data_IF_200066164608
#
_entry.id   IF_200066164608
#
_cell.length_a   1.000
_cell.length_b   1.000
_cell.length_c   1.000
_cell.angle_alpha   90.00
_cell.angle_beta   90.00
_cell.angle_gamma   90.00
#
_symmetry.space_group_name_H-M   'P 1'
#
loop_
_entity.id
_entity.type
_entity.pdbx_description
1 polymer ?
#
# COMPACT_ATOMS: atom_id res chain seq x y z
N UNK A 1 -12.60 31.16 -24.27
CA UNK A 1 -12.40 30.28 -24.26
C UNK A 1 -10.73 29.92 -23.97
N UNK A 2 -10.35 29.91 -25.21
CA UNK A 2 -8.69 29.88 -25.87
C UNK A 2 -8.09 30.51 -25.31
N UNK A 3 -8.20 32.16 -25.09
CA UNK A 3 -6.86 33.23 -25.02
C UNK A 3 -7.02 32.86 -22.82
N UNK A 4 -8.50 32.42 -22.12
CA UNK A 4 -7.96 32.02 -20.79
C UNK A 4 -7.64 30.87 -20.33
N UNK A 5 -7.76 30.47 -21.00
CA UNK A 5 -6.80 28.95 -21.04
C UNK A 5 -5.54 28.73 -21.40
N UNK A 6 -5.07 28.93 -22.35
CA UNK A 6 -3.79 28.68 -23.16
C UNK A 6 -3.36 29.71 -23.99
N UNK A 7 -3.91 31.11 -23.68
CA UNK A 7 -3.34 32.18 -24.08
C UNK A 7 -1.82 33.30 -23.23
N UNK A 8 -1.66 33.93 -23.39
CA UNK A 8 -0.22 34.80 -22.60
C UNK A 8 -0.26 34.53 -21.37
N UNK A 9 -1.32 35.00 -20.21
CA UNK A 9 -1.81 34.66 -19.37
C UNK A 9 -2.47 33.10 -18.91
N UNK A 10 -2.84 32.71 -19.86
CA UNK A 10 -3.26 31.06 -19.71
C UNK A 10 -2.59 30.18 -19.30
N UNK A 11 -3.27 29.54 -17.86
CA UNK A 11 -2.53 28.49 -16.95
C UNK A 11 -2.97 26.96 -17.15
N UNK A 12 -3.52 26.69 -17.93
CA UNK A 12 -3.68 25.61 -18.47
C UNK A 12 -4.61 24.65 -17.61
N UNK A 13 -5.66 25.61 -16.98
CA UNK A 13 -6.23 25.40 -15.91
C UNK A 13 -7.28 24.03 -15.89
N UNK A 14 -7.93 23.98 -14.91
CA UNK A 14 -9.07 22.57 -15.32
C UNK A 14 -10.04 23.35 -15.71
N UNK A 15 -11.33 22.66 -15.95
CA UNK A 15 -12.56 23.26 -16.56
C UNK A 15 -13.00 23.88 -15.68
N UNK A 16 -12.99 23.57 -14.33
CA UNK A 16 -14.12 24.17 -13.11
C UNK A 16 -13.67 25.65 -12.72
N UNK A 17 -11.88 26.14 -12.91
CA UNK A 17 -11.53 27.09 -12.23
C UNK A 17 -11.52 27.72 -14.33
N UNK A 18 -11.45 27.32 -14.91
CA UNK A 18 -11.68 28.41 -16.27
C UNK A 18 -13.32 28.27 -16.49
N UNK A 19 -13.87 28.03 -15.88
CA UNK A 19 -15.55 28.14 -15.94
C UNK A 19 -15.22 29.51 -15.32
N UNK A 20 -15.29 29.45 -14.36
CA UNK A 20 -15.32 30.81 -13.28
C UNK A 20 -14.06 31.92 -13.39
N UNK A 21 -12.90 31.84 -13.76
CA UNK A 21 -12.40 32.95 -14.83
C UNK A 21 -13.05 33.42 -15.62
N UNK A 22 -14.04 33.06 -16.65
CA UNK A 22 -14.33 33.33 -17.94
C UNK A 22 -15.63 33.89 -17.64
N UNK A 23 -16.53 33.45 -16.00
CA UNK A 23 -17.74 34.13 -15.73
C UNK A 23 -17.28 35.41 -14.97
N UNK A 24 -15.58 35.68 -14.36
CA UNK A 24 -15.45 36.72 -13.47
C UNK A 24 -15.12 37.76 -15.04
N UNK A 25 -14.73 37.15 -16.33
CA UNK A 25 -14.39 38.30 -16.73
C UNK A 25 -15.68 39.11 -17.67
N UNK A 26 -16.80 38.69 -17.58
CA UNK A 26 -17.99 38.93 -17.44
C UNK A 26 -19.06 38.02 -18.77
N UNK A 27 -18.61 37.16 -19.02
CA UNK A 27 -18.65 36.23 -19.95
C UNK A 27 -19.93 34.72 -19.73
N UNK A 28 -20.60 34.66 -19.93
CA UNK A 28 -21.83 33.57 -19.06
C UNK A 28 -22.59 33.26 -20.75
N UNK A 29 -22.80 32.02 -20.45
CA UNK A 29 -23.62 30.89 -21.38
C UNK A 29 -24.20 29.99 -20.51
N UNK A 30 -25.43 29.23 -20.78
CA UNK A 30 -25.85 28.12 -19.99
C UNK A 30 -25.27 26.99 -19.75
N UNK A 31 -24.69 26.48 -20.64
CA UNK A 31 -23.95 25.37 -21.10
C UNK A 31 -22.06 25.75 -20.75
N UNK A 32 -21.98 26.92 -20.27
CA UNK A 32 -20.48 27.02 -20.15
C UNK A 32 -19.62 26.51 -19.43
N UNK A 33 -20.20 26.05 -18.61
CA UNK A 33 -19.66 25.17 -17.62
C UNK A 33 -19.33 23.47 -18.54
N UNK A 34 -19.96 23.05 -18.66
CA UNK A 34 -19.72 22.02 -19.78
C UNK A 34 -18.66 22.31 -21.07
N UNK A 35 -18.75 23.02 -21.55
CA UNK A 35 -17.93 23.75 -22.45
C UNK A 35 -16.04 23.64 -22.01
N UNK A 36 -16.33 24.64 -20.69
CA UNK A 36 -15.25 24.68 -20.08
C UNK A 36 -14.36 23.18 -19.83
N UNK A 37 -15.29 22.22 -19.43
CA UNK A 37 -14.59 21.03 -19.01
C UNK A 37 -14.24 20.14 -20.18
N UNK A 38 -14.94 20.10 -21.20
CA UNK A 38 -15.27 19.28 -22.42
C UNK A 38 -13.31 20.08 -22.64
N UNK A 39 -13.33 21.23 -23.18
CA UNK A 39 -12.79 22.39 -23.32
C UNK A 39 -11.20 21.94 -22.75
N UNK A 40 -11.09 21.63 -21.57
CA UNK A 40 -10.12 21.71 -21.17
C UNK A 40 -9.51 19.99 -21.04
N UNK A 41 -10.52 19.67 -21.05
CA UNK A 41 -10.48 17.73 -21.46
C UNK A 41 -9.68 17.41 -22.45
N UNK A 42 -9.69 18.23 -23.85
CA UNK A 42 -8.85 18.17 -24.81
C UNK A 42 -7.54 18.59 -24.87
N UNK A 43 -7.39 19.53 -23.75
CA UNK A 43 -5.94 20.53 -23.98
C UNK A 43 -4.68 19.60 -24.14
N UNK A 44 -3.65 19.02 -24.62
CA UNK A 44 -2.98 17.92 -24.42
C UNK A 44 -1.60 18.52 -23.36
N UNK A 45 -1.58 19.68 -23.40
CA UNK A 45 -0.74 20.56 -22.74
C UNK A 45 -1.35 20.27 -20.87
N UNK A 46 -2.35 20.25 -20.60
CA UNK A 46 -3.46 20.06 -19.28
C UNK A 46 -3.06 18.52 -19.27
N UNK A 47 -3.74 17.45 -20.50
CA UNK A 47 -3.44 16.44 -19.91
C UNK A 47 -1.76 15.59 -19.83
N UNK A 48 -0.68 16.32 -20.32
CA UNK A 48 0.39 14.88 -19.94
C UNK A 48 1.12 15.76 -19.01
N UNK A 49 0.52 17.06 -18.15
CA UNK A 49 1.32 17.77 -16.90
C UNK A 49 0.07 17.71 -15.89
N UNK A 50 -0.88 17.01 -16.11
CA UNK A 50 -1.76 16.70 -14.85
C UNK A 50 -1.39 15.89 -13.81
N UNK A 51 -2.09 16.26 -12.77
CA UNK A 51 -1.53 15.13 -11.38
C UNK A 51 -1.82 13.61 -11.42
N UNK A 52 -1.19 13.14 -10.83
CA UNK A 52 -1.73 11.43 -10.27
C UNK A 52 -2.50 11.86 -9.31
N UNK A 53 -3.97 11.15 -9.98
CA UNK A 53 -5.17 11.25 -8.95
C UNK A 53 -4.98 9.58 -8.34
N UNK A 54 -4.19 9.77 -6.67
CA UNK A 54 -3.73 8.43 -6.07
C UNK A 54 -5.12 8.08 -5.35
N UNK A 55 -5.80 7.44 -6.29
CA UNK A 55 -7.21 6.66 -6.05
C UNK A 55 -7.30 5.00 -6.53
N UNK A 56 -6.85 4.29 -5.31
CA UNK A 56 -6.75 2.89 -6.16
C UNK A 56 -8.29 2.39 -7.13
N UNK A 57 -7.52 1.66 -8.31
CA UNK A 57 -8.45 1.01 -9.05
C UNK A 57 -9.03 -0.37 -8.89
N UNK A 58 -8.47 -0.93 -7.64
CA UNK A 58 -9.43 -2.00 -7.05
C UNK A 58 -9.52 -1.86 -5.81
N UNK A 59 -10.45 -2.41 -5.44
CA UNK A 59 -10.41 -3.37 -3.90
C UNK A 59 -9.18 -3.53 -3.71
N UNK A 60 -8.76 -3.97 -2.15
CA UNK A 60 -7.78 -4.51 -1.61
C UNK A 60 -8.62 -5.85 -1.43
N UNK A 61 -7.50 -7.09 -1.76
CA UNK A 61 -7.67 -8.57 -1.36
C UNK A 61 -6.91 -8.80 -0.35
N UNK A 62 -7.38 -8.96 0.90
CA UNK A 62 -6.27 -9.47 2.01
C UNK A 62 -5.78 -10.84 1.79
N UNK A 63 -4.81 -11.24 2.30
CA UNK A 63 -4.41 -12.60 2.38
C UNK A 63 -4.79 -12.79 3.53
N UNK A 64 -5.36 -14.31 3.50
CA UNK A 64 -6.17 -15.27 4.38
C UNK A 64 -4.92 -16.09 4.58
N UNK A 65 -4.03 -16.09 5.84
CA UNK A 65 -3.04 -17.67 5.93
C UNK A 65 -3.95 -18.23 6.96
N UNK A 66 -4.30 -19.60 6.85
CA UNK A 66 -4.91 -20.19 7.90
C UNK A 66 -4.22 -20.97 8.88
N UNK A 67 -2.80 -21.20 8.92
CA UNK A 67 -2.07 -21.45 9.90
C UNK A 67 -0.70 -20.63 9.61
N UNK A 68 0.16 -20.98 10.87
CA UNK A 68 1.74 -20.75 10.83
C UNK A 68 2.26 -21.58 9.14
N UNK A 69 2.94 -20.71 8.33
CA UNK A 69 4.03 -21.31 7.57
C UNK A 69 3.01 -21.65 6.60
N UNK A 70 1.92 -21.48 6.12
CA UNK A 70 1.27 -21.63 5.24
C UNK A 70 1.25 -20.54 4.26
N UNK A 71 1.84 -19.35 4.21
CA UNK A 71 2.20 -18.36 3.70
C UNK A 71 3.28 -17.75 4.10
N UNK A 72 4.00 -17.06 3.71
CA UNK A 72 4.93 -16.12 3.41
C UNK A 72 5.54 -14.72 2.85
N UNK A 73 5.37 -14.50 3.35
CA UNK A 73 5.49 -12.69 2.77
C UNK A 73 7.07 -12.14 2.92
N UNK A 74 7.86 -11.47 1.61
CA UNK A 74 8.85 -10.91 2.01
C UNK A 74 8.80 -9.86 1.30
N UNK A 75 9.42 -8.66 1.73
CA UNK A 75 9.62 -7.21 1.48
C UNK A 75 11.11 -6.89 1.71
N UNK A 76 11.63 -5.97 0.69
CA UNK A 76 12.83 -5.33 1.57
C UNK A 76 12.79 -3.76 1.70
N UNK A 77 13.54 -3.55 3.26
CA UNK A 77 13.41 -2.27 3.72
C UNK A 77 14.80 -1.86 3.22
N UNK A 78 14.83 -0.10 2.34
CA UNK A 78 15.37 0.34 2.32
C UNK A 78 15.34 1.53 1.81
N UNK A 79 16.52 2.22 1.20
CA UNK A 79 17.56 2.49 2.06
C UNK A 79 17.88 2.85 3.25
N UNK A 80 18.72 1.83 3.89
CA UNK A 80 19.15 2.02 5.18
C UNK A 80 20.43 2.71 5.53
N UNK A 81 20.80 3.61 6.68
CA UNK A 81 21.81 3.93 6.98
C UNK A 81 23.14 3.07 6.73
N UNK A 82 24.59 3.25 6.24
CA UNK A 82 25.31 2.20 6.67
C UNK A 82 26.12 1.98 7.68
N UNK A 83 25.94 1.13 8.52
CA UNK A 83 26.36 0.68 9.48
C UNK A 83 27.99 1.25 9.59
N UNK A 84 28.29 2.01 10.43
CA UNK A 84 30.45 2.83 10.60
C UNK A 84 30.35 1.32 11.75
N UNK A 85 31.09 0.81 10.91
CA UNK A 85 31.89 -0.84 12.36
C UNK A 85 32.75 0.25 13.62
N UNK A 86 32.61 2.02 13.74
CA UNK A 86 33.20 2.74 14.57
C UNK A 86 31.95 2.84 15.69
N UNK A 87 32.03 2.33 16.67
CA UNK A 87 31.55 2.06 17.80
C UNK A 87 30.73 3.88 18.15
N UNK A 88 29.54 3.12 18.67
CA UNK A 88 28.19 3.45 19.75
C UNK A 88 28.13 4.81 20.17
N UNK A 89 27.25 5.29 18.96
CA UNK A 89 26.62 6.64 19.64
C UNK A 89 25.73 7.17 19.00
N UNK A 90 25.42 6.44 17.26
CA UNK A 90 24.73 7.62 16.19
C UNK A 90 23.80 5.87 15.99
N UNK A 91 22.77 6.94 15.26
CA UNK A 91 21.50 5.89 14.61
C UNK A 91 21.85 5.26 13.30
N UNK A 92 22.89 4.34 13.58
CA UNK A 92 23.63 3.83 12.23
C UNK A 92 23.90 2.44 12.70
N UNK A 93 23.84 1.71 14.12
CA UNK A 93 23.56 0.44 14.81
C UNK A 93 22.65 -0.59 14.40
N UNK A 94 21.81 0.16 13.54
CA UNK A 94 20.45 -0.65 13.37
C UNK A 94 20.69 -2.37 13.25
N UNK A 95 21.80 -2.67 12.61
CA UNK A 95 22.32 -3.80 12.79
C UNK A 95 22.47 -4.88 13.90
N UNK A 96 22.45 -4.14 14.97
CA UNK A 96 23.17 -4.83 15.95
C UNK A 96 21.66 -5.20 16.75
N UNK A 97 20.76 -3.96 16.44
CA UNK A 97 19.52 -4.41 17.60
C UNK A 97 18.55 -4.86 16.75
N UNK A 98 18.96 -5.10 15.68
CA UNK A 98 17.37 -6.31 14.80
C UNK A 98 17.14 -7.10 15.77
N UNK A 99 18.28 -7.73 16.49
CA UNK A 99 17.80 -9.16 17.06
C UNK A 99 16.69 -8.67 18.43
N UNK A 100 16.84 -7.49 19.05
CA UNK A 100 16.07 -6.79 20.38
C UNK A 100 14.71 -6.82 19.83
N UNK A 101 14.66 -6.48 18.62
CA UNK A 101 13.62 -5.56 17.61
C UNK A 101 12.52 -6.45 17.18
N UNK A 102 13.49 -7.95 16.87
CA UNK A 102 12.63 -8.63 16.69
C UNK A 102 11.95 -9.68 17.60
N UNK A 103 12.87 -9.60 18.76
CA UNK A 103 12.42 -9.99 20.06
C UNK A 103 11.31 -9.39 20.84
N UNK A 104 11.55 -7.83 20.72
CA UNK A 104 10.01 -7.35 21.38
C UNK A 104 9.34 -7.51 20.17
N UNK A 105 9.24 -7.66 18.76
CA UNK A 105 8.10 -7.46 17.58
C UNK A 105 7.61 -9.06 18.28
N UNK A 106 8.27 -9.98 18.33
CA UNK A 106 7.31 -11.83 18.47
C UNK A 106 7.17 -11.94 20.10
N UNK A 107 7.42 -10.99 21.39
CA UNK A 107 6.55 -11.20 22.51
C UNK A 107 5.66 -9.75 22.77
N UNK A 108 5.48 -9.32 21.89
CA UNK A 108 3.96 -7.97 22.16
C UNK A 108 2.84 -8.64 21.34
N UNK A 109 1.86 -8.38 22.01
CA UNK A 109 0.59 -8.81 21.60
C UNK A 109 0.05 -7.55 20.38
N UNK A 110 -0.07 -8.47 19.55
CA UNK A 110 -0.35 -7.40 18.09
C UNK A 110 -2.09 -7.24 18.48
N UNK A 111 -2.29 -5.95 17.98
CA UNK A 111 -3.63 -5.43 17.78
C UNK A 111 -4.30 -6.22 16.96
N UNK A 112 -4.31 -6.76 15.65
CA UNK A 112 -5.04 -7.81 15.09
C UNK A 112 -5.19 -9.26 15.38
N UNK A 113 -4.22 -9.76 16.34
CA UNK A 113 -4.82 -11.21 16.60
C UNK A 113 -5.01 -11.13 18.27
N UNK A 114 -5.39 -10.37 18.78
CA UNK A 114 -4.79 -9.90 20.60
C UNK A 114 -3.94 -11.07 20.96
N UNK A 115 -3.07 -11.48 20.41
CA UNK A 115 -1.99 -12.59 20.69
C UNK A 115 -0.67 -12.25 20.48
N UNK A 116 0.57 -12.66 20.92
CA UNK A 116 2.11 -12.66 20.78
C UNK A 116 2.08 -13.45 19.60
N UNK A 117 2.87 -13.19 18.73
CA UNK A 117 3.34 -13.80 17.44
C UNK A 117 4.31 -15.09 17.96
N UNK A 118 4.77 -14.92 19.17
CA UNK A 118 5.41 -16.01 19.62
C UNK A 118 4.86 -17.14 19.75
N UNK A 119 3.66 -16.53 21.19
CA UNK A 119 2.73 -17.84 21.33
C UNK A 119 1.90 -18.53 19.91
N UNK A 120 1.32 -17.84 19.30
CA UNK A 120 1.02 -18.25 17.56
C UNK A 120 1.59 -19.93 17.36
N UNK A 121 3.06 -19.31 17.56
CA UNK A 121 3.85 -20.66 16.66
C UNK A 121 4.04 -21.50 17.26
N UNK A 122 4.98 -20.60 18.37
CA UNK A 122 5.31 -21.65 19.70
C UNK A 122 4.52 -22.47 20.64
N UNK A 123 3.61 -22.08 20.47
CA UNK A 123 1.87 -22.59 21.70
C UNK A 123 2.08 -22.28 22.79
N UNK A 124 2.76 -21.31 23.53
CA UNK A 124 3.21 -20.65 24.78
C UNK A 124 3.84 -19.18 24.48
N UNK A 125 3.74 -18.37 25.74
CA UNK A 125 4.02 -17.13 25.86
C UNK A 125 5.56 -17.20 26.06
N UNK A 126 6.54 -16.68 25.41
CA UNK A 126 7.73 -16.28 25.48
C UNK A 126 8.03 -16.25 27.22
N UNK A 127 9.00 -16.84 27.62
CA UNK A 127 9.51 -16.31 28.79
C UNK A 127 10.61 -15.73 28.76
N UNK A 128 10.61 -14.25 28.91
CA UNK A 128 11.28 -13.35 29.06
C UNK A 128 12.29 -13.04 29.65
N UNK A 129 13.42 -12.65 29.40
CA UNK A 129 15.02 -12.90 30.30
C UNK A 129 14.82 -11.55 32.19
N UNK A 130 13.62 -10.89 31.72
CA UNK A 130 13.57 -10.25 33.20
C UNK A 130 12.60 -10.85 34.35
N UNK A 131 11.51 -12.20 33.87
CA UNK A 131 11.24 -13.24 34.27
C UNK A 131 11.75 -14.27 34.80
N UNK A 132 12.79 -14.65 34.39
CA UNK A 132 14.15 -15.66 35.10
C UNK A 132 15.00 -14.26 36.09
N UNK A 133 15.26 -13.33 36.13
CA UNK A 133 15.57 -12.44 37.01
C UNK A 133 14.97 -12.43 38.14
N UNK A 134 13.89 -11.41 37.93
CA UNK A 134 12.96 -11.73 38.92
C UNK A 134 12.20 -12.70 38.90
N UNK A 135 12.25 -13.64 39.60
CA UNK A 135 11.55 -15.00 39.96
C UNK A 135 10.17 -14.85 39.97
N UNK A 136 9.71 -15.16 38.19
CA UNK A 136 7.85 -14.58 38.35
C UNK A 136 7.15 -15.44 38.86
N UNK A 137 5.87 -15.25 39.01
CA UNK A 137 5.16 -16.47 39.86
C UNK A 137 4.81 -17.33 38.36
N UNK A 138 5.32 -17.43 37.14
CA UNK A 138 5.05 -18.62 36.29
C UNK A 138 6.41 -19.11 36.52
N UNK A 139 7.49 -18.70 36.76
CA UNK A 139 8.87 -19.34 37.00
C UNK A 139 8.67 -20.11 38.33
N UNK A 140 8.51 -19.39 39.51
CA UNK A 140 8.36 -19.73 40.77
C UNK A 140 7.31 -20.81 40.88
N UNK A 141 6.28 -21.08 40.35
CA UNK A 141 5.34 -22.29 39.95
C UNK A 141 5.89 -23.14 39.06
N UNK A 142 6.67 -22.74 38.26
CA UNK A 142 7.34 -23.96 37.27
C UNK A 142 8.05 -24.83 37.69
N UNK A 143 9.35 -23.79 39.05
CA UNK A 143 10.74 -24.74 39.51
C UNK A 143 9.49 -25.48 40.94
N UNK A 144 8.14 -25.45 41.44
CA UNK A 144 7.62 -26.20 42.33
C UNK A 144 6.89 -27.34 41.74
N UNK A 145 6.70 -27.73 40.03
CA UNK A 145 5.84 -28.74 39.47
C UNK A 145 6.88 -29.77 39.66
N UNK A 146 6.45 -31.38 39.96
CA UNK A 146 7.09 -32.38 39.35
C UNK A 146 7.13 -32.45 37.72
N UNK A 147 7.70 -33.42 37.39
CA UNK A 147 7.69 -33.64 35.79
C UNK A 147 6.08 -34.14 35.09
N UNK A 148 5.29 -35.08 36.17
CA UNK A 148 4.50 -35.59 36.02
C UNK A 148 3.26 -34.43 35.41
N UNK A 149 3.56 -33.64 36.79
CA UNK A 149 2.33 -32.62 36.80
C UNK A 149 2.62 -31.54 35.52
N UNK A 150 3.95 -31.37 35.12
CA UNK A 150 4.41 -30.29 34.50
C UNK A 150 3.85 -30.73 32.90
N UNK A 151 3.81 -32.17 32.47
CA UNK A 151 3.73 -32.99 31.07
C UNK A 151 1.80 -32.88 31.24
N UNK A 152 0.95 -32.74 32.19
CA UNK A 152 -0.43 -32.47 32.34
C UNK A 152 -0.71 -31.23 32.23
N UNK A 153 0.07 -30.20 32.68
CA UNK A 153 -0.57 -28.90 32.22
C UNK A 153 0.22 -28.92 30.81
N UNK A 154 1.10 -29.12 30.36
CA UNK A 154 1.66 -29.04 29.07
C UNK A 154 0.36 -29.54 27.66
N UNK A 155 -0.24 -30.69 28.14
CA UNK A 155 -1.75 -31.12 27.66
C UNK A 155 -2.37 -30.55 27.28
N UNK A 156 -3.00 -30.18 28.62
CA UNK A 156 -4.10 -29.28 28.61
C UNK A 156 -3.75 -27.78 28.29
N UNK A 157 -2.41 -27.09 27.70
CA UNK A 157 -2.69 -26.44 27.37
C UNK A 157 -2.47 -26.39 25.52
N UNK A 158 -2.10 -27.62 24.89
CA UNK A 158 -1.50 -28.27 23.73
C UNK A 158 -3.32 -28.89 23.23
N UNK A 159 -4.27 -28.86 24.48
CA UNK A 159 -5.73 -29.02 24.01
C UNK A 159 -6.29 -27.60 23.59
N UNK A 160 -6.31 -26.78 24.55
CA UNK A 160 -6.63 -24.94 24.19
C UNK A 160 -5.83 -24.60 22.97
N UNK A 161 -5.21 -25.34 22.13
CA UNK A 161 -4.59 -24.61 21.28
C UNK A 161 -5.19 -24.10 20.25
N UNK A 162 -5.83 -25.35 19.44
CA UNK A 162 -6.44 -24.87 18.47
C UNK A 162 -7.84 -24.13 18.48
N UNK A 163 -8.48 -23.79 19.76
CA UNK A 163 -9.01 -22.84 20.04
C UNK A 163 -8.60 -21.65 20.07
N UNK A 164 -7.25 -21.02 20.82
CA UNK A 164 -6.80 -20.16 20.53
C UNK A 164 -6.78 -18.89 19.37
N UNK A 165 -5.82 -20.13 17.97
CA UNK A 165 -5.35 -19.98 17.19
C UNK A 165 -6.66 -19.39 16.15
N UNK A 166 -8.39 -20.28 16.10
CA UNK A 166 -8.72 -20.18 15.59
C UNK A 166 -9.41 -18.63 16.11
N UNK A 167 -9.23 -18.71 17.10
CA UNK A 167 -9.78 -16.97 17.66
C UNK A 167 -8.62 -15.97 17.42
N UNK A 168 -7.61 -15.88 17.42
CA UNK A 168 -6.78 -14.91 16.87
C UNK A 168 -6.60 -14.80 15.09
N UNK A 169 -7.32 -16.18 14.38
CA UNK A 169 -7.59 -15.82 13.17
C UNK A 169 -9.03 -15.21 12.76
N UNK A 170 -9.83 -15.30 13.28
CA UNK A 170 -11.42 -15.05 12.93
C UNK A 170 -10.96 -13.57 13.63
N UNK A 171 -10.23 -12.90 14.69
CA UNK A 171 -10.19 -11.38 14.70
C UNK A 171 -8.99 -10.82 13.99
N UNK A 172 -8.10 -11.73 13.09
CA UNK A 172 -7.92 -11.24 11.87
C UNK A 172 -8.55 -10.65 10.81
N UNK A 173 -8.92 -11.85 10.61
CA UNK A 173 -9.50 -11.77 9.53
C UNK A 173 -11.13 -10.26 9.52
N UNK A 174 -11.87 -10.27 10.95
CA UNK A 174 -12.51 -9.08 10.99
C UNK A 174 -11.57 -7.82 11.11
N UNK A 175 -9.92 -7.91 11.64
CA UNK A 175 -9.54 -6.69 10.89
C UNK A 175 -8.75 -5.94 9.75
N UNK A 176 -8.77 -7.28 9.05
CA UNK A 176 -8.31 -7.28 7.57
C UNK A 176 -9.88 -6.63 6.59
N UNK A 177 -11.10 -7.07 7.18
CA UNK A 177 -12.24 -6.78 6.41
C UNK A 177 -12.75 -5.00 7.03
N UNK A 178 -12.36 -4.83 8.39
CA UNK A 178 -12.06 -3.50 8.54
C UNK A 178 -11.69 -2.62 7.88
N UNK A 179 -10.46 -3.35 7.94
CA UNK A 179 -9.13 -2.38 6.56
C UNK A 179 -9.64 -2.19 4.67
N UNK A 180 -9.89 -3.43 4.70
CA UNK A 180 -10.15 -3.59 3.33
C UNK A 180 -11.67 -2.42 2.98
N UNK A 181 -12.85 -2.48 4.16
CA UNK A 181 -13.58 -1.51 3.60
C UNK A 181 -13.53 -0.19 3.94
N UNK A 182 -12.27 0.16 4.71
CA UNK A 182 -11.72 1.74 4.81
C UNK A 182 -11.04 1.74 3.16
N UNK A 183 -10.09 1.37 3.19
CA UNK A 183 -9.61 1.02 1.82
C UNK A 183 -10.63 1.68 0.48
N UNK A 184 -11.69 0.46 0.35
CA UNK A 184 -12.59 0.35 -0.80
C UNK A 184 -13.39 1.62 -1.05
N UNK A 185 -14.03 1.94 0.22
CA UNK A 185 -14.36 3.21 0.16
C UNK A 185 -13.48 4.45 -1.09
N UNK A 186 -12.43 4.39 -0.32
CA UNK A 186 -11.95 5.25 -1.73
C UNK A 186 -11.49 4.91 -3.55
N UNK A 187 -11.67 3.90 -3.08
CA UNK A 187 -11.78 2.97 -4.56
C UNK A 187 -12.63 3.94 -5.70
N UNK A 188 -12.27 4.10 -6.99
CA UNK A 188 -12.70 4.48 -8.34
C UNK A 188 -12.62 3.60 -8.87
N UNK A 189 -13.47 2.49 -8.52
CA UNK A 189 -13.60 1.63 -10.38
C UNK A 189 -13.06 2.38 -11.77
N UNK A 190 -12.08 2.17 -12.63
CA UNK A 190 -11.72 2.70 -13.69
C UNK A 190 -11.57 1.38 -14.48
N UNK A 191 -12.25 1.06 -15.40
CA UNK A 191 -11.85 0.20 -16.32
C UNK A 191 -11.56 1.42 -18.02
N UNK A 192 -10.82 0.59 -18.49
CA UNK A 192 -10.82 1.15 -20.64
C UNK A 192 -11.62 0.17 -20.95
N UNK A 193 -11.96 0.38 -22.34
CA UNK A 193 -12.98 -0.58 -23.09
C UNK A 193 -11.68 -0.33 -24.44
N UNK A 194 -11.80 -1.70 -24.93
CA UNK A 194 -10.74 -2.24 -26.06
C UNK A 194 -11.12 -1.15 -26.82
N UNK A 195 -10.05 -0.72 -27.24
CA UNK A 195 -10.48 0.73 -28.42
C UNK A 195 -10.06 2.27 -27.77
N UNK A 196 -9.74 2.49 -26.22
CA UNK A 196 -10.16 3.55 -25.77
C UNK A 196 -8.20 4.03 -26.03
N UNK A 197 -8.42 5.37 -25.74
CA UNK A 197 -7.12 6.30 -25.91
C UNK A 197 -6.34 6.14 -24.28
N UNK A 198 -5.91 5.87 -23.91
CA UNK A 198 -5.30 6.23 -22.65
C UNK A 198 -3.53 6.42 -22.82
N UNK A 199 -3.40 7.49 -21.82
CA UNK A 199 -1.83 8.04 -21.22
C UNK A 199 -1.29 7.32 -19.73
N UNK A 200 0.23 6.36 -19.94
CA UNK A 200 0.70 6.10 -19.55
C UNK A 200 1.66 6.78 -18.29
N UNK A 201 1.71 6.76 -17.15
CA UNK A 201 2.36 7.19 -16.29
C UNK A 201 4.27 7.39 -16.86
N UNK A 202 4.75 8.35 -17.17
CA UNK A 202 6.24 8.31 -17.54
C UNK A 202 7.42 7.24 -16.79
N UNK A 203 7.16 6.90 -15.62
CA UNK A 203 7.89 6.34 -14.66
C UNK A 203 7.28 5.01 -13.76
N UNK A 204 7.53 4.61 -13.92
CA UNK A 204 6.40 3.05 -13.82
C UNK A 204 7.48 2.79 -12.37
N UNK A 205 9.32 2.53 -12.66
CA UNK A 205 10.17 2.18 -11.84
C UNK A 205 11.30 2.38 -10.97
N UNK A 206 11.65 3.43 -11.39
CA UNK A 206 12.65 3.90 -11.01
C UNK A 206 12.01 5.34 -10.24
N UNK A 207 12.05 5.57 -8.66
CA UNK A 207 11.87 6.68 -7.61
C UNK A 207 13.65 6.70 -7.08
N UNK A 208 14.60 6.31 -7.76
CA UNK A 208 16.35 6.76 -7.27
C UNK A 208 15.84 7.87 -7.18
N UNK A 209 16.59 8.76 -6.08
CA UNK A 209 16.50 10.00 -5.46
C UNK A 209 18.02 9.97 -6.18
N UNK A 210 17.68 11.46 -7.41
CA UNK A 210 18.47 12.13 -7.73
C UNK A 210 18.15 12.04 -9.69
N UNK A 211 18.13 13.34 -10.31
CA UNK A 211 17.97 13.16 -11.77
C UNK A 211 16.43 13.18 -12.12
N UNK A 212 15.74 14.09 -12.68
CA UNK A 212 16.01 15.23 -13.30
C UNK A 212 14.76 15.91 -13.74
N UNK A 213 14.46 17.23 -13.11
CA UNK A 213 13.77 18.18 -13.59
C UNK A 213 12.11 18.06 -13.41
N UNK A 214 11.52 18.60 -12.42
CA UNK A 214 10.49 19.27 -11.91
C UNK A 214 9.04 19.42 -13.14
N UNK A 215 9.39 19.89 -14.06
CA UNK A 215 9.14 20.53 -14.92
C UNK A 215 8.13 19.36 -16.28
N UNK A 216 9.67 18.14 -16.36
CA UNK A 216 8.99 17.13 -17.62
C UNK A 216 7.53 16.39 -17.01
N UNK A 217 6.86 16.02 -18.33
CA UNK A 217 5.42 15.30 -18.52
C UNK A 217 5.14 14.36 -17.43
N UNK A 218 4.46 14.70 -16.77
CA UNK A 218 4.10 13.17 -16.18
C UNK A 218 3.67 12.03 -16.85
N UNK A 219 2.62 12.21 -17.56
CA UNK A 219 2.02 10.61 -18.54
C UNK A 219 2.79 11.07 -19.83
N UNK A 220 2.88 9.95 -20.35
CA UNK A 220 3.73 9.96 -21.86
C UNK A 220 2.25 8.88 -22.84
N UNK A 221 2.60 9.32 -23.85
CA UNK A 221 1.99 8.44 -25.52
C UNK A 221 0.67 8.73 -25.59
N UNK A 222 0.30 7.84 -26.55
CA UNK A 222 -1.43 8.20 -26.86
C UNK A 222 -1.76 6.67 -27.08
N UNK A 223 -1.51 5.76 -26.07
CA UNK A 223 -1.95 4.71 -26.39
C UNK A 223 -3.26 4.20 -26.43
N UNK A 224 -3.52 3.05 -27.02
CA UNK A 224 -4.59 2.50 -27.21
C UNK A 224 -4.92 0.87 -26.61
N UNK A 225 -5.69 1.18 -25.54
CA UNK A 225 -6.22 0.21 -24.65
C UNK A 225 -6.52 -1.45 -25.65
N UNK A 226 -6.00 -2.58 -25.87
CA UNK A 226 -6.76 -3.24 -26.73
C UNK A 226 -7.34 -4.34 -26.01
N UNK A 227 -6.89 -4.88 -24.85
CA UNK A 227 -7.29 -6.04 -24.38
C UNK A 227 -7.02 -5.83 -22.61
N UNK A 228 -8.23 -6.32 -22.01
CA UNK A 228 -7.81 -6.29 -20.26
C UNK A 228 -7.54 -7.52 -19.95
N UNK A 229 -6.64 -7.41 -18.97
CA UNK A 229 -6.69 -8.83 -17.90
C UNK A 229 -7.52 -8.87 -16.97
N UNK A 230 -7.73 -10.06 -16.42
CA UNK A 230 -8.57 -10.72 -15.25
C UNK A 230 -7.85 -9.67 -13.87
N UNK A 231 -6.86 -9.42 -14.12
CA UNK A 231 -5.65 -8.77 -12.87
C UNK A 231 -5.88 -7.10 -12.72
N UNK A 232 -6.20 -5.85 -13.63
CA UNK A 232 -6.70 -4.97 -13.91
C UNK A 232 -5.31 -4.19 -15.08
N UNK A 233 -4.57 -5.35 -15.22
CA UNK A 233 -3.22 -4.88 -16.34
C UNK A 233 -3.81 -4.71 -17.55
N UNK A 234 -4.06 -3.53 -18.51
CA UNK A 234 -4.07 -3.41 -19.80
C UNK A 234 -2.53 -4.20 -20.68
N UNK A 235 -2.84 -4.44 -21.81
CA UNK A 235 -2.29 -4.35 -22.94
C UNK A 235 -2.05 -3.62 -23.83
N UNK A 236 -1.24 -2.74 -24.58
CA UNK A 236 -1.35 -1.32 -24.75
C UNK A 236 -0.20 -1.52 -26.17
N UNK A 237 -1.18 -1.13 -27.38
CA UNK A 237 -0.38 -0.58 -28.47
C UNK A 237 -0.53 0.96 -28.71
N UNK A 238 0.68 1.44 -29.65
CA UNK A 238 0.99 2.82 -29.45
C UNK A 238 0.38 2.57 -31.67
N UNK A 239 0.09 3.79 -31.90
CA UNK A 239 -0.84 4.42 -32.87
C UNK A 239 0.37 3.30 -34.29
N UNK A 240 1.53 3.19 -34.35
CA UNK A 240 2.23 2.47 -34.82
C UNK A 240 2.40 1.22 -34.87
N UNK A 241 1.72 0.50 -33.83
CA UNK A 241 1.45 -0.95 -33.87
C UNK A 241 2.57 -1.30 -33.16
N UNK A 242 3.20 -0.83 -32.45
CA UNK A 242 4.69 -1.04 -31.18
C UNK A 242 3.77 -2.00 -30.33
N UNK A 243 3.64 -2.81 -29.28
CA UNK A 243 3.44 -3.33 -28.35
C UNK A 243 3.92 -3.19 -27.27
N UNK A 244 3.83 -2.52 -25.86
CA UNK A 244 3.94 -2.36 -24.91
C UNK A 244 3.55 -3.17 -23.94
N UNK A 245 4.48 -3.75 -23.25
CA UNK A 245 4.20 -4.69 -22.22
C UNK A 245 3.07 -4.53 -20.95
N UNK A 246 2.54 -5.56 -20.49
CA UNK A 246 1.14 -5.42 -19.64
C UNK A 246 1.34 -4.18 -18.57
N UNK A 247 0.39 -3.23 -17.86
CA UNK A 247 0.52 -1.71 -17.96
C UNK A 247 -0.41 -1.59 -16.87
N UNK A 248 -0.36 -2.37 -15.48
CA UNK A 248 -1.43 -1.73 -14.56
C UNK A 248 -2.61 -0.79 -14.76
N UNK A 249 -4.17 -0.71 -14.95
CA UNK A 249 -4.69 0.42 -14.57
C UNK A 249 -4.72 1.59 -13.97
N UNK A 250 -3.60 1.25 -12.72
CA UNK A 250 -3.55 2.30 -11.69
C UNK A 250 -3.01 3.67 -12.32
N UNK A 251 -1.80 3.13 -13.36
CA UNK A 251 -0.42 3.85 -14.06
C UNK A 251 -1.26 4.47 -15.37
N UNK A 252 -2.97 4.18 -15.50
CA UNK A 252 -3.61 4.58 -16.86
C UNK A 252 -4.29 5.46 -16.79
N UNK A 253 -4.81 6.96 -17.44
CA UNK A 253 -6.16 7.48 -17.49
C UNK A 253 -6.23 7.41 -18.97
#
# INVERSE_FOLDING_TARGET
>A
MEEAHSGVCGAHQSGSKLHFCIKRMGYYCPTMFKHCIDYSRRCQAYQFHANLIHQPPEPLHPTVASWPFDTWGLDVVGPLTKSSGVVAKSKRDWHERIGEALWAYRTTVRTPTQATPYALVYEVEAVLPLECQIPSLRIAIQEGLTEEENAQIRLEELEALDEKRLEAQQRLECYQAQLSRAFNKKVRLHSFQGGDLVLAVRRLIITTHRTENNFLRKWDGSYVAKEAYTNGAYRLIVEDGLRIGPINGKFLK
#
